data_IF_820831682345
#
_entry.id   IF_820831682345
#
_cell.length_a   1.000
_cell.length_b   1.000
_cell.length_c   1.000
_cell.angle_alpha   90.00
_cell.angle_beta   90.00
_cell.angle_gamma   90.00
#
_symmetry.space_group_name_H-M   'P 1'
#
loop_
_entity.id
_entity.type
_entity.pdbx_description
1 polymer ?
#
# COMPACT_ATOMS: atom_id res chain seq x y z
N UNK A 1 -11.13 2.87 22.25
CA UNK A 1 -10.39 2.13 21.37
C UNK A 1 -11.18 0.89 20.44
N UNK A 2 -10.94 0.53 19.32
CA UNK A 2 -11.36 -1.23 19.38
C UNK A 2 -10.30 -1.77 18.79
N UNK A 3 -8.94 -1.31 18.62
CA UNK A 3 -7.78 -2.19 18.52
C UNK A 3 -6.52 -1.32 19.04
N UNK A 4 -5.93 -2.84 19.78
CA UNK A 4 -4.91 -2.30 20.69
C UNK A 4 -3.30 -2.75 19.43
N UNK A 5 -2.74 -1.58 19.47
CA UNK A 5 -1.43 -1.34 18.99
C UNK A 5 -0.61 -2.45 19.54
N UNK A 6 0.31 -2.95 19.02
CA UNK A 6 1.51 -3.22 19.76
C UNK A 6 2.68 -2.30 19.87
N UNK A 7 2.98 -1.94 20.95
CA UNK A 7 4.54 -1.35 20.58
C UNK A 7 5.39 -2.06 19.90
N UNK A 8 5.80 -1.73 19.00
CA UNK A 8 7.47 -2.79 18.43
C UNK A 8 8.34 -1.59 18.61
N UNK A 9 8.66 -1.29 19.62
CA UNK A 9 10.26 -0.42 20.20
C UNK A 9 10.57 -0.70 21.58
N UNK A 10 9.31 -1.58 21.96
CA UNK A 10 9.20 -2.14 23.56
C UNK A 10 9.90 -3.56 23.47
N UNK A 11 10.52 -4.31 24.15
CA UNK A 11 11.32 -5.43 24.18
C UNK A 11 10.13 -6.30 23.94
N UNK A 12 9.55 -6.30 25.24
CA UNK A 12 7.75 -7.24 24.80
C UNK A 12 7.13 -7.03 23.31
N UNK A 13 7.34 -6.21 23.06
CA UNK A 13 6.56 -6.13 21.98
C UNK A 13 7.23 -6.73 20.49
N UNK A 14 8.75 -6.61 20.22
CA UNK A 14 9.50 -7.01 19.43
C UNK A 14 10.20 -8.14 19.92
N UNK A 15 10.05 -9.09 20.90
CA UNK A 15 9.88 -10.48 21.24
C UNK A 15 8.72 -11.18 20.76
N UNK A 16 7.63 -10.58 21.11
CA UNK A 16 6.27 -11.16 20.31
C UNK A 16 6.00 -10.96 19.14
N UNK A 17 6.67 -10.31 17.95
CA UNK A 17 7.04 -9.94 16.73
C UNK A 17 7.70 -10.91 16.24
N UNK A 18 8.74 -11.03 16.98
CA UNK A 18 9.61 -12.48 16.64
C UNK A 18 9.22 -14.01 16.57
N UNK A 19 8.58 -13.74 17.71
CA UNK A 19 7.95 -15.29 17.97
C UNK A 19 7.10 -15.59 16.64
N UNK A 20 6.23 -14.71 15.91
CA UNK A 20 5.18 -14.33 14.82
C UNK A 20 6.16 -14.85 13.77
N UNK A 21 7.36 -13.91 13.39
CA UNK A 21 8.45 -14.48 12.28
C UNK A 21 8.78 -16.06 12.45
N UNK A 22 9.17 -16.65 13.66
CA UNK A 22 9.77 -17.98 14.36
C UNK A 22 8.58 -19.34 13.84
N UNK A 23 7.78 -18.54 13.73
CA UNK A 23 6.02 -19.40 13.92
C UNK A 23 6.31 -19.34 12.26
N UNK A 24 6.24 -18.68 11.55
CA UNK A 24 5.80 -18.52 9.77
C UNK A 24 6.92 -18.99 9.68
N UNK A 25 8.46 -19.03 9.72
CA UNK A 25 9.65 -19.79 9.18
C UNK A 25 8.77 -21.68 9.48
N UNK A 26 9.41 -21.77 10.89
CA UNK A 26 8.87 -22.83 10.85
C UNK A 26 7.57 -23.43 9.94
N UNK A 27 6.89 -22.88 9.67
CA UNK A 27 5.61 -23.38 8.82
C UNK A 27 5.99 -23.11 7.53
N UNK A 28 6.86 -22.84 7.07
CA UNK A 28 7.89 -22.62 5.74
C UNK A 28 6.92 -21.99 4.97
N UNK A 29 6.57 -20.36 5.40
CA UNK A 29 6.15 -19.86 4.64
C UNK A 29 7.37 -18.96 4.39
N UNK A 30 6.91 -17.96 2.86
CA UNK A 30 8.21 -17.26 2.10
C UNK A 30 8.08 -15.92 2.29
N UNK A 31 7.19 -15.90 2.51
CA UNK A 31 6.51 -14.38 2.27
C UNK A 31 5.44 -13.82 3.93
N UNK A 32 5.74 -12.86 4.41
CA UNK A 32 4.61 -12.20 5.51
C UNK A 32 4.63 -10.69 4.41
N UNK A 33 3.06 -10.26 4.71
CA UNK A 33 2.50 -9.26 4.06
C UNK A 33 2.65 -8.47 5.42
N UNK A 34 2.50 -7.57 5.58
CA UNK A 34 2.95 -6.69 6.88
C UNK A 34 1.53 -5.86 6.29
N UNK A 35 0.33 -5.78 7.16
CA UNK A 35 -0.80 -5.02 6.62
C UNK A 35 -0.89 -3.69 7.71
N UNK A 36 -1.17 -2.47 7.01
CA UNK A 36 -1.29 -1.16 7.26
C UNK A 36 -0.19 -0.64 7.95
N UNK A 37 1.55 -1.20 7.72
CA UNK A 37 2.69 -0.91 8.12
C UNK A 37 2.85 0.43 7.87
N UNK A 38 2.53 1.07 7.43
CA UNK A 38 2.99 2.92 7.10
C UNK A 38 2.33 3.15 8.37
N UNK A 39 1.57 2.73 9.24
CA UNK A 39 1.42 3.40 10.91
C UNK A 39 2.06 2.30 11.92
N UNK A 40 3.14 2.08 11.27
CA UNK A 40 3.24 0.95 11.95
C UNK A 40 4.76 1.21 13.66
N UNK A 41 4.97 2.43 13.79
CA UNK A 41 5.69 3.47 14.57
C UNK A 41 4.92 4.66 14.74
N UNK A 42 3.93 4.55 15.78
CA UNK A 42 3.94 5.98 16.22
C UNK A 42 4.86 7.21 16.84
N UNK A 43 4.59 8.42 16.26
CA UNK A 43 5.21 9.29 16.42
C UNK A 43 4.53 11.09 16.73
N UNK A 44 4.41 11.47 18.43
CA UNK A 44 3.71 12.67 18.42
C UNK A 44 3.95 13.43 17.27
N UNK A 45 3.07 14.04 17.22
CA UNK A 45 3.21 15.75 16.46
C UNK A 45 3.36 15.36 15.18
N UNK A 46 3.23 13.82 14.55
CA UNK A 46 3.12 13.98 13.23
C UNK A 46 2.09 12.99 13.03
N UNK A 47 1.94 12.88 11.26
CA UNK A 47 0.47 11.97 10.74
C UNK A 47 0.91 10.27 11.27
N UNK A 48 2.12 9.85 11.93
CA UNK A 48 2.39 8.95 11.82
C UNK A 48 2.23 7.76 10.47
N UNK A 49 1.95 8.57 9.94
CA UNK A 49 2.35 7.74 8.14
C UNK A 49 3.74 7.89 7.37
N UNK A 50 4.09 6.67 7.31
CA UNK A 50 5.63 6.45 7.01
C UNK A 50 6.71 7.04 7.00
N UNK A 51 6.93 7.37 8.55
CA UNK A 51 7.73 8.27 9.24
C UNK A 51 9.28 7.38 9.18
N UNK A 52 10.41 8.05 9.41
CA UNK A 52 11.41 8.01 9.45
C UNK A 52 11.62 6.72 10.41
N UNK A 53 10.76 6.93 11.35
CA UNK A 53 10.89 5.75 12.72
C UNK A 53 10.28 4.56 11.69
N UNK A 54 9.05 4.64 10.86
CA UNK A 54 8.09 3.71 10.35
C UNK A 54 9.09 2.90 9.02
N UNK A 55 10.28 3.48 8.92
CA UNK A 55 11.21 3.51 7.58
C UNK A 55 12.24 2.23 8.48
N UNK A 56 12.43 2.54 9.43
CA UNK A 56 13.43 2.23 10.30
C UNK A 56 12.75 0.59 10.89
N UNK A 57 11.49 0.47 11.38
CA UNK A 57 10.89 -0.70 11.96
C UNK A 57 10.82 -1.66 10.75
N UNK A 58 10.33 -1.13 9.56
CA UNK A 58 10.35 -1.70 8.34
C UNK A 58 11.60 -2.76 8.05
N UNK A 59 12.68 -2.00 7.86
CA UNK A 59 14.21 -2.46 7.69
C UNK A 59 14.70 -3.32 8.66
N UNK A 60 14.29 -3.05 10.06
CA UNK A 60 14.67 -4.35 11.00
C UNK A 60 13.90 -5.27 10.76
N UNK A 61 12.41 -5.24 10.51
CA UNK A 61 11.62 -6.42 9.78
C UNK A 61 12.32 -7.25 9.10
N UNK A 62 12.30 -6.59 7.78
CA UNK A 62 13.14 -7.21 6.90
C UNK A 62 14.22 -7.65 7.29
N UNK A 63 15.58 -7.25 8.22
CA UNK A 63 16.75 -8.42 8.60
C UNK A 63 16.60 -9.02 9.10
N UNK A 64 15.39 -8.77 9.92
CA UNK A 64 15.21 -10.24 11.08
C UNK A 64 14.21 -11.45 9.59
N UNK A 65 13.30 -11.17 8.83
CA UNK A 65 12.91 -11.80 8.20
C UNK A 65 13.83 -12.28 7.41
N UNK A 66 14.92 -11.57 6.60
CA UNK A 66 16.06 -12.35 6.06
C UNK A 66 16.96 -13.48 6.32
N UNK A 67 16.95 -13.29 8.22
CA UNK A 67 17.86 -14.42 8.62
C UNK A 67 17.19 -15.48 8.69
N UNK A 68 15.56 -15.57 8.31
CA UNK A 68 14.56 -16.68 8.99
C UNK A 68 14.52 -17.66 7.28
N UNK A 69 14.77 -16.35 6.01
CA UNK A 69 14.28 -16.80 4.65
C UNK A 69 12.96 -16.24 4.52
N UNK A 70 12.32 -15.04 4.81
CA UNK A 70 11.45 -14.59 4.84
C UNK A 70 11.17 -13.41 4.31
N UNK A 71 10.47 -13.01 2.80
CA UNK A 71 10.61 -12.11 2.41
C UNK A 71 9.46 -10.89 2.63
N UNK A 72 9.62 -9.75 2.90
CA UNK A 72 8.91 -9.18 3.27
C UNK A 72 7.75 -8.22 2.23
N UNK A 73 6.55 -8.56 2.07
CA UNK A 73 5.36 -7.62 1.45
C UNK A 73 4.75 -6.39 1.98
N UNK A 74 5.19 -5.56 1.94
CA UNK A 74 4.29 -4.26 2.30
C UNK A 74 2.90 -3.77 1.83
N UNK A 75 1.79 -3.61 2.76
CA UNK A 75 0.44 -3.18 2.30
C UNK A 75 0.93 -1.01 2.99
N UNK A 76 0.64 -0.58 1.54
CA UNK A 76 0.47 0.87 1.76
C UNK A 76 0.56 1.80 0.69
N UNK A 77 -0.94 2.15 0.66
CA UNK A 77 -1.77 2.73 -0.09
C UNK A 77 -1.05 4.32 -0.28
N UNK A 78 -1.00 4.80 -0.97
CA UNK A 78 -0.30 6.27 -0.77
C UNK A 78 0.10 6.76 -2.90
N UNK A 79 0.14 7.67 -2.54
CA UNK A 79 0.35 8.61 -3.94
C UNK A 79 1.20 8.16 -4.51
N UNK A 80 1.22 8.03 -5.81
CA UNK A 80 2.04 6.93 -6.85
C UNK A 80 3.87 7.30 -6.80
N UNK A 81 4.33 8.58 -6.92
CA UNK A 81 5.33 8.55 -6.56
C UNK A 81 6.47 8.05 -4.99
N UNK A 82 5.34 8.36 -4.30
CA UNK A 82 5.73 8.32 -2.89
C UNK A 82 5.58 6.13 -2.81
N UNK A 83 4.60 5.60 -3.57
CA UNK A 83 4.95 4.22 -3.63
C UNK A 83 5.99 3.82 -4.51
N UNK A 84 6.50 4.30 -5.02
CA UNK A 84 7.71 4.28 -5.96
C UNK A 84 9.12 4.37 -5.00
N UNK A 85 9.11 5.62 -4.16
CA UNK A 85 10.30 5.45 -3.21
C UNK A 85 9.94 4.61 -1.97
N UNK A 86 8.28 4.30 -1.38
CA UNK A 86 8.32 3.11 -0.57
C UNK A 86 9.12 2.12 -1.20
N UNK A 87 8.97 1.84 -2.68
CA UNK A 87 9.31 0.34 -2.82
C UNK A 87 10.79 0.17 -3.27
N UNK A 88 11.55 1.12 -2.96
CA UNK A 88 12.93 1.38 -3.40
C UNK A 88 13.61 0.88 -1.98
N UNK A 89 12.78 0.58 -0.76
CA UNK A 89 13.41 0.86 0.31
C UNK A 89 13.33 -0.38 0.70
N UNK A 90 12.17 -1.37 0.37
CA UNK A 90 11.19 -2.67 0.86
C UNK A 90 11.65 -4.24 -0.19
N UNK A 91 11.49 -5.17 0.14
CA UNK A 91 11.51 -6.30 -0.39
C UNK A 91 10.33 -6.38 -1.74
N UNK A 92 9.24 -6.14 -0.96
CA UNK A 92 8.11 -5.90 -2.37
C UNK A 92 7.18 -5.08 -1.63
N UNK A 93 6.00 -4.62 -2.47
CA UNK A 93 5.43 -3.78 -2.55
C UNK A 93 3.96 -4.72 -3.05
N UNK A 94 2.71 -3.82 -3.05
CA UNK A 94 1.69 -3.91 -3.77
C UNK A 94 1.90 -2.77 -4.97
N UNK A 95 1.57 -3.67 -6.05
CA UNK A 95 0.73 -2.50 -7.23
C UNK A 95 -0.58 -2.33 -7.11
N UNK A 96 -0.60 -0.63 -6.38
CA UNK A 96 -2.36 -0.51 -6.22
C UNK A 96 -2.76 0.11 -7.11
N UNK A 97 -1.63 1.53 -8.05
CA UNK A 97 -2.25 1.64 -9.23
C UNK A 97 -2.25 1.80 -10.57
N UNK A 98 -1.86 -0.02 -10.63
CA UNK A 98 -2.58 -0.55 -11.88
C UNK A 98 -3.77 -0.59 -12.04
N UNK A 99 -4.68 -1.71 -10.54
CA UNK A 99 -5.96 -1.87 -10.82
C UNK A 99 -7.41 -0.93 -11.54
N UNK A 100 -6.92 0.75 -10.73
CA UNK A 100 -7.51 1.61 -10.88
C UNK A 100 -7.07 2.69 -12.24
N UNK A 101 -6.47 2.21 -12.89
CA UNK A 101 -5.49 2.70 -14.56
C UNK A 101 -6.44 1.96 -14.69
N UNK A 102 -6.10 0.83 -15.01
CA UNK A 102 -6.82 -0.75 -16.20
C UNK A 102 -8.70 -0.02 -15.98
N UNK A 103 -9.12 0.43 -15.11
CA UNK A 103 -10.75 0.59 -14.85
C UNK A 103 -10.63 1.91 -15.89
N UNK A 104 -10.02 2.76 -15.47
CA UNK A 104 -9.76 4.34 -15.86
C UNK A 104 -9.38 4.21 -17.61
N UNK A 105 -8.48 3.62 -18.14
CA UNK A 105 -8.52 3.12 -19.44
C UNK A 105 -9.63 2.74 -20.00
N UNK A 106 -10.32 1.49 -19.47
CA UNK A 106 -11.82 0.74 -19.96
C UNK A 106 -12.81 1.31 -20.02
N UNK A 107 -12.78 2.15 -18.82
CA UNK A 107 -14.24 3.55 -18.85
C UNK A 107 -14.11 4.62 -19.91
N UNK A 108 -12.66 5.10 -20.54
CA UNK A 108 -12.30 6.09 -20.95
C UNK A 108 -11.82 6.25 -22.34
N UNK A 109 -11.20 5.00 -22.32
CA UNK A 109 -10.15 4.67 -23.82
C UNK A 109 -9.39 5.35 -23.84
N UNK A 110 -8.95 6.15 -22.39
CA UNK A 110 -7.29 6.55 -22.61
C UNK A 110 -6.41 5.96 -21.56
N UNK A 111 -4.95 4.98 -23.00
CA UNK A 111 -4.48 4.41 -22.30
C UNK A 111 -2.78 5.25 -22.01
N UNK A 112 -2.71 6.55 -22.07
CA UNK A 112 -1.54 7.10 -21.56
C UNK A 112 -1.22 6.59 -20.29
N UNK A 113 -2.07 7.03 -19.27
CA UNK A 113 -2.02 6.63 -17.83
C UNK A 113 -1.32 5.68 -17.54
N UNK A 114 -2.02 4.13 -18.09
CA UNK A 114 -1.16 3.00 -17.95
C UNK A 114 -0.11 2.68 -18.49
N UNK A 115 -0.05 3.49 -19.92
CA UNK A 115 1.47 3.18 -20.48
C UNK A 115 2.70 3.84 -19.64
N UNK A 116 2.38 4.91 -19.07
CA UNK A 116 3.53 5.83 -18.21
C UNK A 116 3.32 5.23 -16.63
N UNK A 117 2.84 4.70 -16.52
CA UNK A 117 2.74 4.21 -15.56
C UNK A 117 3.45 2.44 -15.06
N UNK A 118 3.13 1.50 -16.47
CA UNK A 118 3.98 0.90 -16.91
C UNK A 118 5.32 1.26 -16.98
N UNK A 119 6.03 2.05 -17.55
CA UNK A 119 7.26 2.58 -17.59
C UNK A 119 7.92 3.07 -16.04
N UNK A 120 7.20 3.49 -15.41
CA UNK A 120 7.89 4.08 -14.05
C UNK A 120 7.62 3.07 -12.64
N UNK A 121 6.57 2.09 -13.12
CA UNK A 121 6.46 1.19 -11.36
C UNK A 121 7.25 0.00 -11.06
N UNK A 122 7.79 -0.06 -9.66
CA UNK A 122 8.52 -0.54 -9.54
C UNK A 122 8.68 -2.17 -9.79
N UNK A 123 10.29 -2.84 -10.07
CA UNK A 123 10.49 -4.04 -10.40
C UNK A 123 9.77 -4.93 -9.61
N UNK A 124 9.54 -4.42 -8.10
CA UNK A 124 9.21 -5.04 -6.96
C UNK A 124 8.02 -5.04 -6.25
N UNK A 125 7.01 -4.46 -7.40
CA UNK A 125 5.66 -4.30 -6.97
C UNK A 125 4.94 -5.23 -7.82
N UNK A 126 3.88 -5.82 -6.82
CA UNK A 126 3.15 -7.72 -6.82
C UNK A 126 1.68 -7.12 -7.54
N UNK A 127 1.87 -7.15 -8.77
CA UNK A 127 0.45 -7.24 -9.38
C UNK A 127 -0.49 -7.66 -8.68
N UNK A 128 -2.00 -7.06 -8.36
CA UNK A 128 -3.16 -7.36 -7.85
C UNK A 128 -4.46 -6.68 -8.51
N UNK A 129 -5.77 -7.70 -8.84
CA UNK A 129 -6.65 -7.44 -9.50
C UNK A 129 -7.54 -6.78 -8.82
N UNK A 130 -7.88 -6.83 -7.23
CA UNK A 130 -8.46 -6.35 -6.34
C UNK A 130 -7.95 -6.96 -5.10
N UNK A 131 -8.57 -6.63 -3.95
CA UNK A 131 -8.17 -7.26 -2.75
C UNK A 131 -9.53 -7.55 -1.79
N UNK A 132 -9.40 -7.85 -0.70
CA UNK A 132 -10.70 -7.83 0.32
C UNK A 132 -11.23 -6.62 0.31
N UNK A 133 -9.80 -5.23 0.38
CA UNK A 133 -10.52 -3.92 0.63
C UNK A 133 -10.95 -3.04 -0.55
N UNK A 134 -10.90 -4.21 -1.72
CA UNK A 134 -11.56 -3.57 -2.86
C UNK A 134 -10.09 -2.89 -3.44
N UNK A 135 -10.63 -1.93 -4.61
CA UNK A 135 -10.12 -0.57 -5.75
C UNK A 135 -9.83 0.35 -5.15
N UNK A 136 -8.51 0.73 -4.69
CA UNK A 136 -8.09 2.19 -4.52
C UNK A 136 -8.13 3.07 -5.20
N UNK A 137 -8.85 3.85 -5.85
CA UNK A 137 -9.03 4.72 -6.90
C UNK A 137 -8.30 6.13 -6.26
N UNK A 138 -7.80 6.13 -4.43
CA UNK A 138 -7.32 7.35 -4.62
C UNK A 138 -5.51 7.22 -4.82
N UNK A 139 -4.98 6.17 -5.18
CA UNK A 139 -3.48 5.40 -5.54
C UNK A 139 -3.00 6.47 -6.51
N UNK A 140 -4.35 6.44 -7.92
CA UNK A 140 -3.95 7.05 -9.06
C UNK A 140 -4.21 9.05 -9.10
N UNK A 141 -4.79 9.38 -8.22
CA UNK A 141 -5.31 10.62 -7.96
C UNK A 141 -4.15 11.73 -7.24
N UNK A 142 -3.86 12.62 -7.06
CA UNK A 142 -3.51 13.75 -6.57
C UNK A 142 -3.17 13.13 -5.23
N UNK A 143 -2.07 13.52 -4.31
CA UNK A 143 -1.51 13.30 -3.24
C UNK A 143 -2.65 13.99 -2.42
N UNK A 144 -2.50 13.21 -1.29
CA UNK A 144 -3.67 13.48 -0.25
C UNK A 144 -3.19 14.43 1.00
N UNK A 145 -2.37 14.62 0.94
CA UNK A 145 -1.45 15.71 1.73
C UNK A 145 -1.26 16.99 0.93
N UNK A 146 -0.65 16.69 0.10
CA UNK A 146 -0.47 18.12 -1.33
C UNK A 146 -1.25 17.82 -2.24
N UNK A 147 -2.23 18.34 -2.87
CA UNK A 147 -2.84 18.22 -3.49
C UNK A 147 -2.50 19.23 -4.64
N UNK A 148 -1.15 20.02 -4.41
CA UNK A 148 -0.67 20.65 -5.45
C UNK A 148 0.31 19.41 -6.13
N UNK A 149 0.50 18.18 -6.05
CA UNK A 149 1.14 16.83 -6.85
C UNK A 149 0.08 15.99 -7.14
N UNK A 150 0.12 16.82 -8.58
CA UNK A 150 -1.05 15.59 -9.14
C UNK A 150 -0.86 13.92 -9.59
N UNK A 151 -1.75 13.47 -9.64
CA UNK A 151 -1.64 11.96 -10.28
C UNK A 151 -1.91 11.70 -11.30
N UNK A 152 -1.27 10.45 -11.31
CA UNK A 152 -1.39 9.97 -12.54
C UNK A 152 -2.15 9.88 -13.83
N UNK A 153 -3.72 10.33 -13.06
CA UNK A 153 -4.75 10.74 -14.06
C UNK A 153 -5.33 12.32 -12.89
N UNK A 154 -6.27 13.06 -13.42
CA UNK A 154 -6.91 14.09 -12.92
C UNK A 154 -7.89 13.34 -12.22
N UNK A 155 -8.04 14.43 -10.90
CA UNK A 155 -8.93 14.24 -9.38
C UNK A 155 -10.39 14.18 -10.25
N UNK A 156 -10.90 14.65 -11.24
CA UNK A 156 -11.74 14.70 -12.25
C UNK A 156 -12.41 13.35 -12.34
N UNK A 157 -11.31 12.84 -13.08
CA UNK A 157 -11.00 11.34 -13.97
C UNK A 157 -11.44 10.45 -12.85
N UNK A 158 -11.04 10.28 -11.66
CA UNK A 158 -11.09 9.77 -10.61
C UNK A 158 -12.35 9.39 -10.24
N UNK A 159 -13.21 10.91 -9.91
CA UNK A 159 -14.10 10.58 -9.28
C UNK A 159 -15.54 10.34 -10.58
N UNK A 160 -15.18 10.68 -11.90
CA UNK A 160 -15.65 9.98 -12.88
C UNK A 160 -15.87 8.68 -12.99
N UNK A 161 -14.75 8.09 -12.99
CA UNK A 161 -14.56 6.60 -12.48
C UNK A 161 -15.19 5.94 -11.08
N UNK A 162 -15.43 6.64 -10.15
CA UNK A 162 -15.95 6.14 -9.20
C UNK A 162 -18.00 6.36 -9.55
N UNK A 163 -17.95 7.28 -10.25
CA UNK A 163 -19.50 7.19 -10.60
C UNK A 163 -19.95 6.20 -11.71
N UNK A 164 -19.13 6.23 -12.58
CA UNK A 164 -18.75 5.27 -13.52
C UNK A 164 -19.41 3.65 -12.85
N UNK A 165 -18.57 3.10 -12.20
CA UNK A 165 -18.56 2.15 -11.24
C UNK A 165 -19.60 1.75 -10.61
N UNK A 166 -20.15 2.86 -9.93
CA UNK A 166 -21.62 2.76 -9.25
C UNK A 166 -23.06 2.77 -10.30
N UNK A 167 -22.38 3.20 -11.16
CA UNK A 167 -23.97 3.66 -12.15
C UNK A 167 -24.30 2.47 -13.07
N UNK A 168 -23.00 1.61 -13.28
CA UNK A 168 -23.09 0.12 -13.84
C UNK A 168 -23.15 -1.25 -13.10
N UNK A 169 -23.21 -0.64 -11.67
CA UNK A 169 -23.25 -1.83 -10.38
C UNK A 169 -25.02 -1.00 -10.01
N UNK A 170 -25.46 -0.62 -10.30
CA UNK A 170 -27.12 0.01 -9.99
C UNK A 170 -26.47 0.24 -8.61
N UNK A 171 -25.88 0.70 -7.99
CA UNK A 171 -25.46 1.65 -6.93
C UNK A 171 -25.17 0.09 -5.64
N UNK A 172 -24.87 -0.62 -6.50
CA UNK A 172 -24.08 -1.90 -5.24
C UNK A 172 -22.76 -1.76 -4.94
N UNK A 173 -21.99 -1.11 -5.54
CA UNK A 173 -20.48 -0.65 -5.28
C UNK A 173 -20.31 0.65 -4.28
N UNK A 174 -19.67 0.30 -2.95
CA UNK A 174 -19.56 1.45 -2.26
C UNK A 174 -18.15 1.73 -2.12
N UNK A 175 -18.10 3.35 -2.40
CA UNK A 175 -16.62 3.63 -2.31
C UNK A 175 -16.10 3.53 -0.80
N UNK A 176 -15.24 2.90 -0.57
CA UNK A 176 -14.33 2.95 0.54
C UNK A 176 -14.40 3.83 1.11
N UNK A 177 -14.87 4.56 2.16
CA UNK A 177 -14.48 5.66 3.17
C UNK A 177 -13.79 5.15 4.18
N UNK A 178 -12.14 5.50 4.02
CA UNK A 178 -11.22 5.49 4.51
C UNK A 178 -10.99 6.33 5.50
#
# INVERSE_FOLDING_TARGET
PQQVDIDPVSNKGWEYLMSIFDQMAASHVSYIRLDAVGYGAKEAGTSCFMTPKTFKLISRLREEGMKRGLEILIEVHSYYKKQVEIASKVDRVYDFALPPLLLHALSTGHVEPVAHWTDIRPNNAVTVLDTHDGIGVIDIGSDQLDRSLKGLVPDEDVDNLVNTIHANTHGESQAATG
#
